data_IF_787429032093
#
_entry.id   IF_787429032093
#
_cell.length_a   1.000
_cell.length_b   1.000
_cell.length_c   1.000
_cell.angle_alpha   90.00
_cell.angle_beta   90.00
_cell.angle_gamma   90.00
#
_symmetry.space_group_name_H-M   'P 1'
#
loop_
_entity.id
_entity.type
_entity.pdbx_description
1 polymer ?
#
# COMPACT_ATOMS: atom_id res chain seq x y z
N UNK A 1 3.98 -9.27 -0.28
CA UNK A 1 3.90 -7.84 0.68
C UNK A 1 4.35 -8.36 2.30
N UNK A 2 4.24 -9.63 2.86
CA UNK A 2 4.14 -10.31 4.14
C UNK A 2 5.54 -9.79 4.32
N UNK A 3 6.70 -10.36 3.57
CA UNK A 3 8.26 -9.51 4.07
C UNK A 3 8.45 -8.41 4.37
N UNK A 4 8.00 -7.43 3.71
CA UNK A 4 8.27 -6.14 3.57
C UNK A 4 7.53 -5.23 4.75
N UNK A 5 5.98 -6.04 4.84
CA UNK A 5 5.47 -5.44 6.30
C UNK A 5 5.94 -5.63 7.54
N UNK A 6 6.96 -6.63 7.69
CA UNK A 6 7.71 -7.47 8.42
C UNK A 6 9.23 -6.98 8.94
N UNK A 7 9.23 -6.44 7.52
CA UNK A 7 10.75 -5.25 8.04
C UNK A 7 10.53 -4.15 8.62
N UNK A 8 11.79 -4.47 9.64
CA UNK A 8 11.52 -3.27 10.45
C UNK A 8 11.71 -1.68 9.90
N UNK A 9 13.11 -1.91 8.88
CA UNK A 9 13.00 -0.73 7.86
C UNK A 9 11.78 -0.03 7.80
N UNK A 10 11.09 -0.64 6.65
CA UNK A 10 9.89 -0.69 5.92
C UNK A 10 8.47 -0.02 7.05
N UNK A 11 8.88 -0.58 8.01
CA UNK A 11 7.65 -0.30 9.40
C UNK A 11 8.44 1.03 9.78
N UNK A 12 9.73 1.77 10.28
CA UNK A 12 9.80 2.99 10.38
C UNK A 12 9.47 4.01 9.67
N UNK A 13 9.90 3.46 8.47
CA UNK A 13 9.28 4.69 6.95
C UNK A 13 7.74 5.02 6.68
N UNK A 14 7.37 3.89 6.98
CA UNK A 14 5.90 4.10 7.30
C UNK A 14 5.33 5.08 8.60
N UNK A 15 6.25 5.20 9.71
CA UNK A 15 5.84 5.84 10.50
C UNK A 15 5.56 7.41 10.00
N UNK A 16 6.66 8.15 9.13
CA UNK A 16 6.40 9.37 8.24
C UNK A 16 6.23 8.99 7.64
N UNK A 17 5.42 8.09 6.74
CA UNK A 17 5.06 8.64 5.30
C UNK A 17 3.56 8.21 5.33
N UNK A 18 2.64 7.16 5.95
CA UNK A 18 1.71 6.99 6.47
C UNK A 18 0.26 8.39 6.74
N UNK A 19 1.06 9.64 7.67
CA UNK A 19 0.50 10.29 8.08
C UNK A 19 0.52 11.77 6.68
N UNK A 20 1.24 11.33 6.07
CA UNK A 20 1.08 12.09 4.31
C UNK A 20 0.02 11.38 3.19
N UNK A 21 -0.68 10.30 3.82
CA UNK A 21 -0.93 9.56 2.91
C UNK A 21 -3.43 9.84 3.36
N UNK A 22 -3.85 9.39 2.68
CA UNK A 22 -5.50 9.46 2.59
C UNK A 22 -5.77 7.99 2.24
N UNK A 23 -6.23 6.91 2.72
CA UNK A 23 -6.69 5.92 1.75
C UNK A 23 -8.13 6.35 1.38
N UNK A 24 -8.33 5.75 0.35
CA UNK A 24 -9.24 5.66 -0.23
C UNK A 24 -10.44 4.92 0.39
N UNK A 25 -11.60 5.60 0.35
CA UNK A 25 -12.84 4.85 1.06
C UNK A 25 -13.08 3.60 0.34
N UNK A 26 -13.38 3.57 -0.55
CA UNK A 26 -13.88 2.38 -1.22
C UNK A 26 -12.85 1.48 -1.76
N UNK A 27 -11.25 1.12 -0.79
CA UNK A 27 -10.42 0.12 -0.51
C UNK A 27 -11.07 -1.00 -0.06
N UNK A 28 -10.36 -1.95 -0.36
CA UNK A 28 -10.93 -3.52 0.32
C UNK A 28 -10.59 -3.73 1.96
N UNK A 29 -11.36 -4.35 2.79
CA UNK A 29 -10.92 -4.45 4.10
C UNK A 29 -9.60 -5.06 4.44
N UNK A 30 -8.53 -4.27 5.38
CA UNK A 30 -7.21 -4.49 5.51
C UNK A 30 -6.46 -3.97 4.33
N UNK A 31 -7.21 -3.29 3.34
CA UNK A 31 -5.80 -3.06 2.36
C UNK A 31 -5.79 -1.42 2.92
N UNK A 32 -4.75 -0.80 2.53
CA UNK A 32 -3.87 0.92 2.78
C UNK A 32 -4.28 1.32 1.36
N UNK A 33 -3.50 0.77 0.31
CA UNK A 33 -3.27 0.81 -1.42
C UNK A 33 -4.26 -0.58 -1.72
N UNK A 34 -5.07 0.41 -2.14
CA UNK A 34 -6.03 -0.59 -3.10
C UNK A 34 -5.50 -0.91 -4.57
N UNK A 35 -5.94 -2.39 -4.93
CA UNK A 35 -5.27 -2.61 -6.01
C UNK A 35 -5.91 -2.18 -7.06
N UNK A 36 -5.51 -2.09 -8.28
CA UNK A 36 -5.86 -1.76 -9.75
C UNK A 36 -5.97 -2.78 -10.93
N UNK A 37 -7.27 -2.92 -11.53
CA UNK A 37 -7.01 -4.14 -12.29
C UNK A 37 -6.41 -3.55 -14.00
N UNK A 38 -4.88 -4.38 -14.22
CA UNK A 38 -4.52 -3.50 -15.33
C UNK A 38 -5.20 -3.84 -16.76
N UNK A 39 -5.81 -3.81 -17.66
CA UNK A 39 -6.61 -4.02 -18.75
C UNK A 39 -6.16 -4.40 -20.12
N UNK A 40 -5.13 -3.40 -19.90
CA UNK A 40 -4.37 -3.54 -21.02
C UNK A 40 -3.01 -3.04 -21.20
N UNK A 41 -2.38 -3.79 -21.88
CA UNK A 41 -0.78 -3.65 -22.11
C UNK A 41 0.07 -3.94 -23.30
N UNK A 42 1.18 -2.90 -23.58
CA UNK A 42 1.58 -3.99 -25.05
C UNK A 42 2.70 -3.36 -24.63
N UNK A 43 3.85 -4.08 -24.84
CA UNK A 43 5.44 -3.90 -24.83
C UNK A 43 6.10 -2.88 -25.81
#
# INVERSE_FOLDING_TARGET
>A
MAVMAADPVTQEWWKLTAPCQQGLETRGEGEWWSTMEELFHHD
#
